data_IF_221535405880
#
_entry.id   IF_221535405880
#
_cell.length_a   1.000
_cell.length_b   1.000
_cell.length_c   1.000
_cell.angle_alpha   90.00
_cell.angle_beta   90.00
_cell.angle_gamma   90.00
#
_symmetry.space_group_name_H-M   'P 1'
#
loop_
_entity.id
_entity.type
_entity.pdbx_description
1 polymer ?
#
# COMPACT_ATOMS: atom_id res chain seq x y z
N UNK A 1 24.32 34.88 -1.76
CA UNK A 1 23.60 34.09 -2.74
C UNK A 1 22.77 34.89 -4.10
N UNK A 2 22.79 34.78 -5.09
CA UNK A 2 21.89 34.93 -6.15
C UNK A 2 20.98 33.94 -6.95
N UNK A 3 19.82 34.65 -6.94
CA UNK A 3 19.01 33.87 -8.18
C UNK A 3 17.86 33.18 -6.94
N UNK A 4 16.95 32.59 -7.69
CA UNK A 4 15.39 32.39 -7.00
C UNK A 4 15.30 30.65 -6.03
N UNK A 5 16.45 30.42 -6.14
CA UNK A 5 16.88 29.26 -5.33
C UNK A 5 17.35 29.52 -3.60
N UNK A 6 17.68 31.63 -3.75
CA UNK A 6 17.84 31.90 -2.79
C UNK A 6 16.98 32.33 -2.00
N UNK A 7 15.73 32.53 -2.61
CA UNK A 7 14.74 32.77 -1.80
C UNK A 7 13.17 31.76 -0.77
N UNK A 8 14.18 30.15 -1.08
CA UNK A 8 13.66 29.29 0.11
C UNK A 8 14.14 29.22 1.44
N UNK A 9 13.49 30.30 1.86
CA UNK A 9 13.50 30.58 3.28
C UNK A 9 12.64 29.88 4.17
N UNK A 10 13.55 29.28 5.58
CA UNK A 10 12.47 27.97 6.12
C UNK A 10 11.12 29.27 6.41
N UNK A 11 9.96 27.96 5.98
CA UNK A 11 8.61 28.45 6.06
C UNK A 11 8.13 30.08 5.43
N UNK A 12 8.68 30.23 4.10
CA UNK A 12 8.47 31.07 3.46
C UNK A 12 7.06 31.06 2.70
N UNK A 13 6.72 32.26 3.06
CA UNK A 13 5.13 32.43 2.26
C UNK A 13 5.65 32.37 1.21
N UNK A 14 6.42 33.06 0.82
CA UNK A 14 6.34 33.19 -1.29
C UNK A 14 6.63 31.60 -2.01
N UNK A 15 7.53 31.22 -1.78
CA UNK A 15 8.17 30.09 -2.42
C UNK A 15 8.46 29.09 -1.58
N UNK A 16 7.22 27.88 -2.14
CA UNK A 16 7.66 26.50 -1.59
C UNK A 16 9.23 25.81 -2.36
N UNK A 17 9.71 25.18 -1.80
CA UNK A 17 11.07 24.63 -2.40
C UNK A 17 11.24 23.07 -1.84
N UNK A 18 10.96 21.86 -2.78
CA UNK A 18 11.11 20.57 -1.90
C UNK A 18 12.19 20.06 -2.98
N UNK A 19 12.55 18.90 -2.53
CA UNK A 19 13.66 17.93 -3.31
C UNK A 19 12.89 16.63 -3.16
N UNK A 20 12.46 15.85 -4.17
CA UNK A 20 12.18 14.58 -4.57
C UNK A 20 13.28 13.67 -5.00
N UNK A 21 12.94 12.65 -4.84
CA UNK A 21 13.35 11.25 -5.63
C UNK A 21 13.04 11.02 -6.89
N UNK A 22 13.49 10.24 -7.73
CA UNK A 22 13.33 9.58 -9.02
C UNK A 22 11.76 9.13 -9.15
N UNK A 23 11.48 8.42 -7.42
CA UNK A 23 10.42 7.64 -7.67
C UNK A 23 9.43 8.94 -7.39
N UNK A 24 9.25 9.82 -7.15
CA UNK A 24 8.81 10.87 -6.77
C UNK A 24 8.50 11.23 -5.31
N UNK A 25 9.09 10.66 -4.58
CA UNK A 25 9.01 10.30 -2.82
C UNK A 25 9.65 12.12 -2.38
N UNK A 26 9.09 12.57 -1.39
CA UNK A 26 9.52 13.84 -0.36
C UNK A 26 10.37 13.38 0.04
N UNK A 27 11.97 13.94 -0.31
CA UNK A 27 13.02 13.71 0.88
C UNK A 27 13.02 15.27 1.84
N UNK A 28 12.94 16.16 1.50
CA UNK A 28 13.09 17.30 1.80
C UNK A 28 12.43 18.52 1.61
N UNK A 29 11.86 19.54 2.13
CA UNK A 29 11.07 20.63 2.46
C UNK A 29 11.18 21.53 2.88
N UNK A 30 11.02 23.35 2.32
CA UNK A 30 11.27 24.67 3.00
C UNK A 30 10.35 24.66 4.09
N UNK A 31 9.37 23.77 4.21
CA UNK A 31 7.66 24.33 5.14
C UNK A 31 7.69 23.37 6.16
N UNK A 32 7.77 23.31 7.03
CA UNK A 32 7.62 22.46 8.57
C UNK A 32 6.38 21.53 8.19
N UNK A 33 5.40 21.99 7.70
CA UNK A 33 4.29 20.94 7.47
C UNK A 33 4.63 19.73 6.50
N UNK A 34 5.57 20.21 5.19
CA UNK A 34 5.86 19.48 4.52
C UNK A 34 7.37 18.41 5.26
N UNK A 35 7.50 18.89 5.85
CA UNK A 35 9.14 18.27 6.33
C UNK A 35 8.41 16.99 7.28
N UNK A 36 7.63 17.36 8.07
CA UNK A 36 6.59 16.09 9.14
C UNK A 36 6.19 15.17 8.18
N UNK A 37 6.05 15.29 6.32
CA UNK A 37 5.28 14.16 5.70
C UNK A 37 6.69 13.74 4.82
N UNK A 38 7.88 13.76 4.68
CA UNK A 38 9.28 13.42 4.17
C UNK A 38 9.05 11.61 4.04
N UNK A 39 9.44 11.10 2.73
CA UNK A 39 9.24 9.90 2.70
C UNK A 39 7.44 9.20 1.96
N UNK A 40 7.10 10.41 2.51
CA UNK A 40 5.43 10.17 1.37
C UNK A 40 5.59 10.12 0.38
N UNK A 41 4.81 9.92 -0.68
CA UNK A 41 4.52 10.11 -2.24
C UNK A 41 3.94 11.52 -2.25
N UNK A 42 4.84 12.05 -3.27
CA UNK A 42 4.80 14.29 -3.29
C UNK A 42 3.12 13.98 -3.86
N UNK A 43 2.95 13.02 -4.86
CA UNK A 43 1.16 12.92 -5.35
C UNK A 43 0.05 12.99 -4.55
N UNK A 44 0.41 12.37 -3.04
CA UNK A 44 -0.54 12.54 -1.93
C UNK A 44 -0.16 14.00 -1.38
N UNK A 45 1.09 14.57 -1.64
CA UNK A 45 0.80 16.14 -0.53
C UNK A 45 0.26 16.95 -1.66
N UNK A 46 0.86 17.31 -2.54
CA UNK A 46 0.33 18.04 -3.78
C UNK A 46 0.02 17.33 -5.16
N UNK A 47 -1.21 17.23 -5.16
CA UNK A 47 -1.11 16.17 -7.01
C UNK A 47 -1.42 17.36 -7.45
N UNK A 48 -1.66 18.49 -7.63
CA UNK A 48 -1.88 19.50 -9.04
C UNK A 48 -0.33 19.91 -9.49
N UNK A 49 0.82 20.22 -8.62
CA UNK A 49 2.39 19.89 -8.81
C UNK A 49 2.90 18.63 -8.92
N UNK A 50 1.74 17.73 -9.06
CA UNK A 50 2.46 16.35 -9.62
C UNK A 50 2.65 15.64 -10.70
N UNK A 51 1.02 16.05 -11.34
CA UNK A 51 0.14 16.10 -12.78
C UNK A 51 1.19 17.06 -13.14
N UNK A 52 1.58 18.09 -13.42
CA UNK A 52 2.03 19.16 -13.87
C UNK A 52 3.77 18.32 -14.39
N UNK A 53 4.39 18.01 -13.55
CA UNK A 53 5.20 17.45 -13.34
C UNK A 53 5.51 16.21 -14.89
N UNK A 54 4.47 15.69 -14.60
CA UNK A 54 4.06 14.41 -15.79
C UNK A 54 4.01 15.04 -16.85
N UNK A 55 2.93 16.42 -17.67
CA UNK A 55 2.96 16.39 -18.34
C UNK A 55 3.76 17.25 -18.94
N UNK A 56 4.78 17.69 -17.99
CA UNK A 56 5.84 18.63 -18.90
C UNK A 56 7.03 17.26 -18.94
N UNK A 57 6.65 16.09 -18.95
CA UNK A 57 7.82 14.76 -19.29
C UNK A 57 8.89 15.06 -18.42
N UNK A 58 8.76 15.55 -17.19
CA UNK A 58 10.01 15.32 -16.20
C UNK A 58 9.68 13.66 -15.52
N UNK A 59 8.20 13.53 -14.75
CA UNK A 59 8.22 12.09 -14.90
C UNK A 59 7.39 11.21 -15.96
N UNK A 60 7.95 9.92 -16.09
CA UNK A 60 6.68 8.77 -16.53
C UNK A 60 6.55 7.88 -15.52
N UNK A 61 5.43 7.26 -16.09
CA UNK A 61 4.90 6.14 -15.16
C UNK A 61 4.62 4.73 -15.41
N UNK A 62 4.48 4.10 -14.85
CA UNK A 62 4.46 2.38 -15.05
C UNK A 62 3.63 2.04 -14.57
N UNK A 63 2.49 1.03 -15.29
CA UNK A 63 1.63 0.22 -14.13
C UNK A 63 1.63 -1.10 -14.34
N UNK A 64 1.98 -1.97 -13.50
CA UNK A 64 2.22 -3.14 -13.15
C UNK A 64 0.90 -3.58 -12.58
N UNK A 65 0.81 -4.63 -12.94
CA UNK A 65 -0.70 -5.75 -11.98
C UNK A 65 0.50 -6.80 -11.39
N UNK A 66 -0.12 -6.78 -10.04
CA UNK A 66 0.74 -7.95 -8.83
C UNK A 66 -0.50 -8.94 -8.69
N UNK A 67 0.00 -9.98 -9.40
CA UNK A 67 -1.13 -11.38 -9.26
C UNK A 67 -1.40 -12.23 -7.88
N UNK A 68 -0.48 -11.85 -6.89
CA UNK A 68 0.11 -12.33 -5.94
C UNK A 68 -0.14 -11.82 -4.51
N UNK A 69 -0.38 -10.59 -4.54
CA UNK A 69 -0.72 -10.38 -3.39
C UNK A 69 -2.12 -10.16 -2.79
N UNK A 70 -1.71 -9.88 -1.20
CA UNK A 70 -2.84 -10.21 -0.24
C UNK A 70 -3.69 -8.94 0.50
N UNK A 71 -5.02 -8.97 0.17
CA UNK A 71 -5.48 -7.99 0.73
C UNK A 71 -6.42 -8.33 1.93
N UNK A 72 -6.63 -7.29 2.64
CA UNK A 72 -7.77 -7.25 3.87
C UNK A 72 -9.40 -7.73 3.01
N UNK A 73 -10.16 -8.78 3.01
CA UNK A 73 -11.37 -8.90 2.41
C UNK A 73 -12.34 -7.48 2.66
N UNK A 74 -12.76 -7.50 1.21
CA UNK A 74 -13.64 -5.91 1.38
C UNK A 74 -14.64 -6.75 1.92
N UNK A 75 -15.64 -5.67 2.29
CA UNK A 75 -17.07 -6.01 2.65
C UNK A 75 -17.85 -6.74 1.64
N UNK A 76 -17.96 -7.97 1.77
CA UNK A 76 -18.28 -8.38 0.52
C UNK A 76 -20.41 -7.99 0.61
N UNK A 77 -20.90 -7.74 -0.74
CA UNK A 77 -22.51 -7.56 -0.71
C UNK A 77 -23.04 -8.99 -0.29
N UNK A 78 -23.80 -8.70 0.94
CA UNK A 78 -24.43 -10.23 1.16
C UNK A 78 -24.94 -11.22 0.11
N UNK A 79 -24.19 -11.23 -0.85
CA UNK A 79 -24.40 -12.47 -1.37
C UNK A 79 -23.99 -14.16 -0.93
N UNK A 80 -25.12 -14.34 -0.28
CA UNK A 80 -24.88 -15.44 0.54
C UNK A 80 -25.14 -16.72 -0.90
N UNK A 81 -23.66 -17.45 -0.91
CA UNK A 81 -23.56 -18.61 -1.81
C UNK A 81 -24.11 -19.81 -0.72
N UNK A 82 -25.30 -20.10 -0.85
CA UNK A 82 -26.32 -21.08 0.03
C UNK A 82 -25.42 -22.52 -1.16
N UNK A 83 -24.60 -23.79 -0.32
CA UNK A 83 -24.46 -24.41 -1.39
C UNK A 83 -25.20 -25.18 -2.42
N UNK A 84 -24.96 -24.89 -3.66
CA UNK A 84 -25.54 -25.49 -4.87
C UNK A 84 -25.16 -26.42 -4.97
N UNK A 85 -25.61 -28.04 -4.17
CA UNK A 85 -25.69 -29.24 -4.40
C UNK A 85 -25.65 -30.02 -2.77
N UNK A 86 -27.05 -30.76 -2.87
CA UNK A 86 -27.16 -31.60 -1.94
C UNK A 86 -26.11 -33.06 -2.44
N UNK A 87 -25.07 -33.49 -1.89
CA UNK A 87 -24.27 -34.59 -2.50
C UNK A 87 -24.96 -35.53 -1.34
N UNK A 88 -25.79 -36.65 -2.48
CA UNK A 88 -26.60 -37.92 -2.15
C UNK A 88 -25.63 -38.95 -1.58
N UNK A 89 -25.50 -39.64 -0.43
CA UNK A 89 -24.19 -40.31 -0.14
C UNK A 89 -24.38 -41.81 -1.33
N UNK A 90 -23.99 -42.23 -1.81
CA UNK A 90 -24.23 -43.80 -1.84
C UNK A 90 -23.64 -44.75 -0.99
N UNK A 91 -24.20 -45.89 -1.45
CA UNK A 91 -24.20 -47.48 -0.41
C UNK A 91 -22.72 -47.71 -0.20
N UNK A 92 -21.75 -47.24 -1.10
CA UNK A 92 -20.42 -47.43 -0.89
C UNK A 92 -19.97 -46.22 0.40
N UNK A 93 -20.39 -45.31 0.44
CA UNK A 93 -19.89 -44.02 1.30
C UNK A 93 -20.37 -44.58 2.97
N UNK A 94 -21.60 -45.21 2.72
CA UNK A 94 -22.38 -45.85 3.73
C UNK A 94 -21.74 -46.84 4.40
N UNK A 95 -21.58 -47.49 3.32
CA UNK A 95 -20.10 -49.06 4.13
C UNK A 95 -18.97 -48.35 4.60
N UNK A 96 -18.36 -47.27 3.62
CA UNK A 96 -16.72 -47.05 4.38
C UNK A 96 -16.85 -46.29 5.88
N UNK A 97 -18.07 -45.53 5.80
CA UNK A 97 -18.41 -44.86 7.37
C UNK A 97 -18.65 -45.78 7.96
N UNK A 98 -18.96 -47.01 7.92
CA UNK A 98 -19.58 -48.24 9.04
C UNK A 98 -18.20 -49.01 8.94
N UNK A 99 -17.04 -49.21 8.02
CA UNK A 99 -16.32 -49.70 8.71
C UNK A 99 -15.57 -48.81 9.45
N UNK A 100 -15.07 -47.62 9.23
CA UNK A 100 -14.13 -46.62 9.93
C UNK A 100 -15.07 -46.38 11.46
N UNK A 101 -15.97 -46.31 11.75
CA UNK A 101 -16.95 -46.31 13.10
C UNK A 101 -16.25 -47.58 13.37
N UNK A 102 -16.66 -49.26 13.13
CA UNK A 102 -16.19 -49.97 13.62
C UNK A 102 -14.52 -49.97 13.96
N UNK A 103 -13.84 -49.80 12.93
CA UNK A 103 -11.98 -49.24 13.77
C UNK A 103 -12.42 -48.42 14.96
N UNK A 104 -12.91 -47.26 14.77
CA UNK A 104 -12.45 -46.31 15.73
C UNK A 104 -13.71 -46.68 17.12
N UNK A 105 -14.12 -47.58 16.91
CA UNK A 105 -14.93 -47.87 18.34
C UNK A 105 -14.05 -49.72 18.94
N UNK A 106 -13.29 -49.94 17.97
CA UNK A 106 -12.27 -50.80 18.74
C UNK A 106 -11.29 -50.29 19.36
N UNK A 107 -10.62 -49.48 18.66
CA UNK A 107 -9.59 -48.54 18.75
C UNK A 107 -10.10 -48.09 20.50
N UNK A 108 -11.37 -46.95 20.27
CA UNK A 108 -11.38 -47.03 21.75
C UNK A 108 -11.59 -47.80 23.38
N UNK A 109 -12.36 -49.02 22.44
CA UNK A 109 -12.51 -50.03 23.26
C UNK A 109 -10.90 -50.40 23.86
N UNK A 110 -10.14 -50.47 22.74
CA UNK A 110 -8.30 -50.88 23.15
C UNK A 110 -8.00 -49.77 24.36
N UNK A 111 -8.46 -48.55 24.02
CA UNK A 111 -7.80 -47.52 24.31
C UNK A 111 -8.13 -47.21 26.10
N UNK A 112 -9.41 -47.99 26.36
CA UNK A 112 -10.11 -47.82 27.64
C UNK A 112 -9.48 -49.16 28.07
N UNK A 113 -9.25 -50.18 27.69
CA UNK A 113 -8.64 -51.17 27.94
C UNK A 113 -7.19 -51.05 28.53
N UNK A 114 -6.24 -50.74 27.90
CA UNK A 114 -5.28 -50.21 28.29
C UNK A 114 -5.05 -49.38 29.47
N UNK A 115 -6.25 -48.03 29.75
CA UNK A 115 -6.25 -47.21 30.32
C UNK A 115 -6.56 -47.58 31.91
N UNK A 116 -7.33 -48.98 31.11
CA UNK A 116 -7.71 -49.39 32.69
C UNK A 116 -6.37 -50.50 33.47
N UNK A 117 -5.99 -51.16 32.60
CA UNK A 117 -4.38 -51.81 33.26
C UNK A 117 -3.46 -51.11 33.52
N UNK A 118 -3.60 -49.43 32.93
CA UNK A 118 -2.14 -48.84 33.03
C UNK A 118 -2.50 -47.33 33.29
N UNK A 119 -2.62 -46.97 34.50
CA UNK A 119 -3.71 -45.86 34.39
C UNK A 119 -2.72 -44.72 34.65
N UNK A 120 -1.83 -44.40 34.24
CA UNK A 120 -0.48 -43.99 34.67
C UNK A 120 0.05 -43.64 32.85
N UNK A 121 -0.59 -43.81 31.57
CA UNK A 121 0.47 -43.81 30.58
C UNK A 121 -0.09 -42.39 29.61
N UNK A 122 -1.24 -42.16 30.00
CA UNK A 122 -2.08 -41.07 28.84
C UNK A 122 -2.14 -39.73 30.09
N UNK A 123 -1.46 -39.11 30.03
CA UNK A 123 -0.96 -37.75 31.30
C UNK A 123 -1.15 -36.78 29.91
N UNK A 124 -2.15 -36.46 29.08
CA UNK A 124 -2.03 -35.21 28.39
C UNK A 124 -1.74 -33.84 28.92
N UNK A 125 -1.31 -33.23 28.06
CA UNK A 125 -1.28 -31.73 28.49
C UNK A 125 -2.04 -31.01 27.75
N UNK A 126 -2.88 -30.24 28.68
CA UNK A 126 -3.76 -29.01 27.79
C UNK A 126 -2.49 -28.02 27.43
N UNK A 127 -3.28 -28.00 25.96
CA UNK A 127 -2.48 -26.85 25.59
C UNK A 127 -3.58 -25.87 25.06
N UNK A 128 -2.93 -24.33 26.43
CA UNK A 128 -4.19 -23.77 26.14
C UNK A 128 -4.26 -23.04 24.32
N UNK A 129 -5.56 -22.65 24.06
CA UNK A 129 -5.97 -22.48 23.00
C UNK A 129 -5.94 -20.89 22.81
N UNK A 130 -4.76 -20.03 22.45
CA UNK A 130 -4.69 -18.58 22.59
C UNK A 130 -5.45 -18.17 21.25
N UNK A 131 -6.73 -17.72 21.34
CA UNK A 131 -7.32 -16.44 20.45
C UNK A 131 -6.75 -16.69 18.93
N UNK A 132 -7.13 -17.16 18.13
CA UNK A 132 -7.37 -17.44 16.89
C UNK A 132 -7.90 -16.87 15.73
N UNK A 133 -8.97 -15.64 17.00
CA UNK A 133 -10.08 -14.73 16.32
C UNK A 133 -10.11 -13.58 15.28
N UNK A 134 -8.45 -13.39 15.82
CA UNK A 134 -8.10 -12.13 15.47
C UNK A 134 -7.58 -11.86 13.56
N UNK A 135 -7.83 -13.37 12.66
CA UNK A 135 -7.06 -13.54 11.29
C UNK A 135 -7.97 -13.05 10.70
N UNK A 136 -9.29 -12.01 10.52
CA UNK A 136 -9.71 -11.60 9.44
C UNK A 136 -8.76 -12.34 7.94
N UNK A 137 -9.12 -13.55 7.49
CA UNK A 137 -8.66 -14.51 6.32
C UNK A 137 -8.40 -13.57 5.06
N UNK A 138 -6.83 -12.58 5.03
CA UNK A 138 -6.73 -12.32 4.39
C UNK A 138 -6.54 -13.08 2.91
N UNK A 139 -7.29 -12.23 1.92
CA UNK A 139 -8.00 -12.92 0.57
C UNK A 139 -7.00 -12.50 -0.30
N UNK A 140 -6.31 -13.55 -1.80
CA UNK A 140 -5.41 -13.21 -2.70
C UNK A 140 -6.59 -12.25 -3.86
N UNK A 141 -5.51 -10.85 -4.04
CA UNK A 141 -5.74 -10.11 -4.89
C UNK A 141 -5.09 -9.53 -5.98
N UNK A 142 -5.40 -8.61 -6.81
CA UNK A 142 -4.64 -8.67 -8.07
C UNK A 142 -5.06 -6.61 -7.14
N UNK A 143 -3.15 -6.10 -7.24
CA UNK A 143 -3.06 -5.02 -6.88
C UNK A 143 -2.26 -4.32 -8.09
N UNK A 144 -2.94 -3.28 -8.54
CA UNK A 144 -2.33 -2.27 -9.12
C UNK A 144 -1.29 -1.29 -9.08
N UNK A 145 0.12 -1.35 -8.98
CA UNK A 145 1.40 -0.94 -8.89
C UNK A 145 1.87 -0.03 -9.54
N UNK A 146 1.90 1.07 -9.27
CA UNK A 146 2.07 2.74 -10.34
C UNK A 146 3.53 3.07 -9.68
N UNK A 147 4.68 2.73 -10.57
CA UNK A 147 5.89 3.34 -10.67
C UNK A 147 6.55 4.29 -11.47
N UNK A 148 7.06 5.34 -10.81
CA UNK A 148 7.17 6.88 -11.42
C UNK A 148 9.23 6.49 -11.47
N UNK A 149 9.69 7.64 -12.40
CA UNK A 149 10.77 7.44 -13.08
C UNK A 149 11.23 8.53 -13.59
N UNK A 150 11.83 8.80 -13.67
CA UNK A 150 13.16 10.31 -14.66
C UNK A 150 12.86 10.09 -16.44
N UNK A 151 12.36 10.80 -16.99
CA UNK A 151 11.84 10.19 -18.37
C UNK A 151 12.90 11.10 -19.47
N UNK A 152 13.15 12.31 -19.10
CA UNK A 152 13.72 13.15 -19.69
C UNK A 152 15.19 13.78 -18.82
N UNK A 153 16.29 13.51 -19.78
CA UNK A 153 17.54 13.93 -19.22
C UNK A 153 17.87 15.43 -19.29
N UNK A 154 17.09 15.99 -19.61
CA UNK A 154 17.35 17.43 -19.41
C UNK A 154 17.40 17.93 -18.11
N UNK A 155 18.27 18.85 -18.34
CA UNK A 155 18.82 19.27 -16.57
C UNK A 155 17.86 20.33 -15.50
N UNK A 156 17.17 20.90 -16.69
CA UNK A 156 16.09 21.92 -16.35
C UNK A 156 14.63 22.18 -17.01
N UNK A 157 13.78 22.04 -16.05
CA UNK A 157 12.46 22.29 -16.96
C UNK A 157 11.80 23.52 -16.04
N UNK A 158 11.14 24.22 -16.71
CA UNK A 158 10.29 25.00 -16.77
C UNK A 158 8.90 25.47 -17.26
N UNK A 159 8.21 26.09 -16.64
CA UNK A 159 6.59 26.05 -16.87
C UNK A 159 5.45 26.67 -16.11
N UNK A 160 4.36 27.23 -16.78
CA UNK A 160 3.14 27.48 -15.57
C UNK A 160 2.49 26.53 -15.82
N UNK A 161 2.00 26.55 -14.06
CA UNK A 161 1.36 25.41 -13.64
C UNK A 161 0.16 26.21 -13.46
N UNK A 162 -1.26 25.89 -14.22
CA UNK A 162 -2.62 26.35 -13.96
C UNK A 162 -3.40 25.52 -13.54
N UNK A 163 -3.71 25.62 -12.07
CA UNK A 163 -4.77 24.85 -11.52
C UNK A 163 -5.79 25.55 -11.64
N UNK A 164 -6.44 25.06 -12.35
CA UNK A 164 -8.03 25.76 -13.02
C UNK A 164 -8.24 27.57 -12.26
N UNK A 165 -8.21 27.97 -11.30
CA UNK A 165 -8.43 28.95 -10.91
C UNK A 165 -7.42 30.23 -10.32
N UNK A 166 -6.12 29.20 -10.67
CA UNK A 166 -4.41 29.99 -10.06
C UNK A 166 -4.10 29.70 -11.08
N UNK A 167 -3.13 30.91 -11.20
CA UNK A 167 -1.88 30.26 -12.15
C UNK A 167 -0.64 30.23 -10.98
N UNK A 168 0.01 29.17 -10.98
CA UNK A 168 1.40 29.15 -10.36
C UNK A 168 2.41 29.23 -11.43
N UNK A 169 3.51 30.28 -11.13
CA UNK A 169 4.71 30.11 -11.87
C UNK A 169 6.09 29.19 -11.46
N UNK A 170 6.21 27.88 -12.21
CA UNK A 170 7.16 26.96 -11.99
C UNK A 170 8.20 27.71 -13.03
N UNK A 171 8.64 29.15 -13.05
CA UNK A 171 9.36 29.94 -13.82
C UNK A 171 10.53 29.45 -14.41
N UNK A 172 11.03 29.86 -15.53
CA UNK A 172 11.99 29.34 -15.97
C UNK A 172 13.20 29.32 -15.67
N UNK A 173 13.44 29.93 -14.25
CA UNK A 173 14.74 29.37 -13.22
C UNK A 173 14.03 29.22 -11.97
N UNK A 174 13.06 29.06 -11.87
CA UNK A 174 12.25 28.54 -10.60
C UNK A 174 11.37 27.37 -11.00
N UNK A 175 11.67 26.31 -12.17
CA UNK A 175 11.41 25.34 -11.92
C UNK A 175 11.34 24.18 -10.94
N UNK A 176 11.65 23.00 -11.84
CA UNK A 176 12.11 21.77 -11.27
C UNK A 176 13.58 21.37 -12.25
N UNK A 177 14.47 21.24 -11.20
CA UNK A 177 16.13 21.07 -11.83
C UNK A 177 16.72 19.96 -11.21
N UNK A 178 17.10 18.93 -12.00
CA UNK A 178 18.00 17.82 -11.88
C UNK A 178 19.06 18.42 -11.32
N UNK A 179 19.28 17.76 -9.58
CA UNK A 179 20.46 18.46 -9.11
C UNK A 179 21.60 17.28 -8.68
N UNK A 180 21.78 16.33 -8.77
CA UNK A 180 22.00 14.95 -8.38
C UNK A 180 22.44 13.41 -9.57
N UNK A 181 22.94 14.11 -10.65
CA UNK A 181 23.09 13.20 -11.76
C UNK A 181 22.06 12.43 -12.11
N UNK A 182 20.71 13.40 -11.78
CA UNK A 182 19.55 12.89 -12.68
C UNK A 182 18.98 12.34 -11.78
N UNK A 183 19.28 12.27 -10.28
CA UNK A 183 18.55 11.29 -8.94
C UNK A 183 17.83 11.90 -8.30
N UNK A 184 18.30 13.14 -8.39
CA UNK A 184 17.21 14.29 -7.11
C UNK A 184 16.89 15.61 -7.79
N UNK A 185 15.67 15.85 -7.51
CA UNK A 185 15.11 16.72 -8.45
C UNK A 185 14.47 17.75 -7.55
N UNK A 186 15.33 19.05 -7.27
CA UNK A 186 14.47 20.47 -6.51
C UNK A 186 13.74 21.03 -7.33
N UNK A 187 12.34 20.61 -7.07
CA UNK A 187 10.97 21.87 -7.40
C UNK A 187 11.15 22.63 -6.49
N UNK A 188 11.46 24.20 -6.83
CA UNK A 188 10.77 25.32 -6.88
C UNK A 188 9.47 26.14 -7.25
N UNK A 189 8.51 26.31 -6.56
CA UNK A 189 7.57 26.69 -7.28
C UNK A 189 6.79 27.65 -6.14
N UNK A 190 5.98 28.41 -6.61
CA UNK A 190 5.14 29.72 -5.52
C UNK A 190 3.74 29.09 -4.53
N UNK A 191 4.82 29.26 -3.39
CA UNK A 191 2.83 29.00 -2.33
C UNK A 191 2.24 28.85 -3.03
N UNK A 192 1.42 27.92 -2.78
CA UNK A 192 -0.16 27.85 -2.84
C UNK A 192 -0.86 27.96 -1.19
N UNK A 193 -0.63 29.00 -0.68
CA UNK A 193 -1.63 29.48 0.52
C UNK A 193 -2.79 29.68 0.07
N UNK A 194 -3.58 28.48 -0.28
CA UNK A 194 -4.87 28.50 -0.55
C UNK A 194 -5.39 29.40 0.07
N UNK A 195 -5.80 30.60 0.26
CA UNK A 195 -6.75 31.37 1.38
C UNK A 195 -7.43 30.52 1.54
N UNK A 196 -7.68 29.99 3.64
CA UNK A 196 -8.38 29.04 4.18
C UNK A 196 -9.89 29.01 3.59
N UNK A 197 -10.50 28.42 3.87
CA UNK A 197 -12.32 27.94 4.23
C UNK A 197 -12.51 29.09 4.81
N UNK A 198 -13.46 30.09 4.52
CA UNK A 198 -14.62 30.58 5.54
C UNK A 198 -15.64 30.08 4.58
#
# INVERSE_FOLDING_TARGET
CAGPVCDCKRNSDVMDCVILDDGGFLLMANHDEYTNQIGRFFGEIDPSLMRHLVNISVYAFNKSYDYQSVCDPSAAPKQGAGHRSAYVPSIADILQIGWWATAAAWSILQQLLLSLTFPRLLEAVEMEEDDFTTSLSKQSCITEQTQYFFENDSKSFGGVLDCGNCSRYAAPLGGAVLVYRGQLLLCVAQSLFTKGSI
#
